data_IF_662869326872
#
_entry.id   IF_662869326872
#
_cell.length_a   1.000
_cell.length_b   1.000
_cell.length_c   1.000
_cell.angle_alpha   90.00
_cell.angle_beta   90.00
_cell.angle_gamma   90.00
#
_symmetry.space_group_name_H-M   'P 1'
#
loop_
_entity.id
_entity.type
_entity.pdbx_description
1 polymer ?
#
# COMPACT_ATOMS: atom_id res chain seq x y z
N UNK A 1 74.86 -25.09 13.30
CA UNK A 1 75.59 -24.03 12.55
C UNK A 1 75.08 -23.11 11.40
N UNK A 2 74.69 -21.53 11.51
CA UNK A 2 74.46 -20.13 10.81
C UNK A 2 73.71 -20.41 9.76
N UNK A 3 72.99 -19.54 9.68
CA UNK A 3 72.24 -18.52 8.91
C UNK A 3 71.71 -18.95 8.00
N UNK A 4 70.16 -18.00 7.43
CA UNK A 4 70.15 -16.49 6.80
C UNK A 4 68.46 -16.20 7.16
N UNK A 5 68.18 -15.00 7.91
CA UNK A 5 68.08 -13.93 6.90
C UNK A 5 67.40 -13.84 5.95
N UNK A 6 65.84 -13.15 6.45
CA UNK A 6 65.33 -12.19 6.03
C UNK A 6 64.45 -12.47 4.39
N UNK A 7 63.29 -11.32 4.41
CA UNK A 7 62.78 -10.94 3.22
C UNK A 7 62.22 -11.70 2.13
N UNK A 8 60.77 -11.47 2.21
CA UNK A 8 59.73 -11.07 1.06
C UNK A 8 58.14 -11.49 1.43
N UNK A 9 57.43 -10.55 2.03
CA UNK A 9 56.37 -9.87 1.03
C UNK A 9 55.56 -10.96 0.26
N UNK A 10 54.64 -11.80 0.52
CA UNK A 10 53.34 -11.66 0.12
C UNK A 10 52.34 -12.17 0.46
N UNK A 11 51.60 -11.73 1.70
CA UNK A 11 50.24 -11.85 2.07
C UNK A 11 49.35 -10.86 1.87
N UNK A 12 49.04 -11.03 0.34
CA UNK A 12 47.75 -10.44 -0.34
C UNK A 12 47.50 -11.60 -1.47
N UNK A 13 46.13 -11.66 -1.66
CA UNK A 13 45.44 -12.68 -2.86
C UNK A 13 45.79 -14.28 -2.28
N UNK A 14 44.47 -14.49 -1.82
CA UNK A 14 42.95 -14.95 -2.61
C UNK A 14 42.01 -15.10 -1.63
N UNK A 15 41.51 -14.22 -1.85
CA UNK A 15 40.19 -14.66 -0.70
C UNK A 15 39.24 -14.20 -2.10
N UNK A 16 37.84 -15.19 -2.26
CA UNK A 16 36.77 -15.15 -2.69
C UNK A 16 35.98 -16.91 -3.50
N UNK A 17 35.79 -17.28 -2.35
CA UNK A 17 34.80 -18.05 -2.52
C UNK A 17 33.68 -17.39 -2.36
N UNK A 18 32.77 -17.55 -3.64
CA UNK A 18 31.44 -16.80 -3.07
C UNK A 18 30.83 -17.61 -2.20
N UNK A 19 30.52 -17.29 -1.24
CA UNK A 19 28.99 -17.48 -0.27
C UNK A 19 27.73 -16.85 -1.60
N UNK A 20 27.17 -18.18 -1.81
CA UNK A 20 25.61 -17.70 -2.78
C UNK A 20 24.82 -17.71 -1.67
N UNK A 21 24.46 -15.99 -1.10
CA UNK A 21 23.74 -15.54 -0.20
C UNK A 21 22.21 -15.49 -1.06
N UNK A 22 21.62 -16.30 -0.78
CA UNK A 22 19.89 -16.02 -1.68
C UNK A 22 19.63 -14.75 -0.96
N UNK A 23 19.89 -13.75 -1.68
CA UNK A 23 19.14 -12.46 -1.20
C UNK A 23 17.73 -12.58 -1.82
N UNK A 24 16.60 -12.99 -1.36
CA UNK A 24 15.21 -12.88 -1.93
C UNK A 24 15.40 -11.70 -2.59
N UNK A 25 15.43 -11.51 -3.60
CA UNK A 25 14.81 -10.57 -4.86
C UNK A 25 13.52 -10.34 -4.60
N UNK A 26 13.70 -9.19 -3.43
CA UNK A 26 13.07 -8.04 -3.08
C UNK A 26 12.65 -7.09 -4.67
N UNK A 27 12.31 -7.59 -5.23
CA UNK A 27 11.66 -7.25 -6.91
C UNK A 27 10.65 -5.91 -6.26
N UNK A 28 11.30 -4.84 -6.79
CA UNK A 28 10.85 -3.53 -6.34
C UNK A 28 9.22 -3.29 -6.77
N UNK A 29 8.74 -3.23 -5.48
CA UNK A 29 7.27 -3.23 -5.25
C UNK A 29 7.18 -1.52 -4.76
N UNK A 30 6.39 -0.63 -5.40
CA UNK A 30 6.66 0.86 -4.98
C UNK A 30 6.12 0.94 -3.17
N UNK A 31 6.41 1.57 -2.27
CA UNK A 31 6.19 1.49 -1.36
C UNK A 31 4.89 1.56 -0.78
N UNK A 32 4.12 0.80 -0.68
CA UNK A 32 2.60 0.33 -0.12
C UNK A 32 2.68 1.07 0.57
N UNK A 33 1.94 2.53 0.91
CA UNK A 33 1.37 3.41 1.81
C UNK A 33 0.37 2.30 2.96
N UNK A 34 1.18 3.29 4.50
CA UNK A 34 0.27 2.63 5.16
C UNK A 34 -1.08 3.00 5.83
N UNK A 35 -1.14 3.93 6.85
CA UNK A 35 -2.52 4.17 7.03
C UNK A 35 -2.56 6.07 5.66
N UNK A 36 -3.65 6.28 5.63
CA UNK A 36 -4.31 7.32 4.16
C UNK A 36 -5.00 8.18 4.48
N UNK A 37 -5.47 9.31 4.64
CA UNK A 37 -6.11 10.12 4.75
C UNK A 37 -7.37 10.64 3.80
N UNK A 38 -8.68 10.07 3.16
CA UNK A 38 -9.04 10.21 2.39
C UNK A 38 -9.92 11.66 2.46
N UNK A 39 -9.14 13.16 1.56
CA UNK A 39 -9.72 14.02 2.52
C UNK A 39 -10.90 14.97 1.21
N UNK A 40 -11.48 14.27 0.17
CA UNK A 40 -12.08 15.18 -0.92
C UNK A 40 -13.26 15.64 -0.23
N UNK A 41 -13.82 15.34 1.17
CA UNK A 41 -14.56 15.71 2.12
C UNK A 41 -14.07 16.55 3.02
N UNK A 42 -13.56 17.49 3.60
CA UNK A 42 -12.96 18.28 4.66
C UNK A 42 -13.29 17.37 5.67
N UNK A 43 -15.20 17.29 6.17
CA UNK A 43 -16.11 17.14 7.10
C UNK A 43 -15.99 15.93 7.22
N UNK A 44 -15.85 15.22 6.08
CA UNK A 44 -16.51 13.39 6.57
C UNK A 44 -15.20 12.40 5.70
N UNK A 45 -14.00 12.78 6.14
CA UNK A 45 -12.55 12.28 6.29
C UNK A 45 -13.28 10.92 6.47
N UNK A 46 -11.86 9.85 5.71
CA UNK A 46 -12.07 8.43 6.96
C UNK A 46 -10.15 8.36 6.68
N UNK A 47 -9.56 7.68 7.53
CA UNK A 47 -8.78 7.27 7.95
C UNK A 47 -8.59 5.85 7.39
N UNK A 48 -7.87 5.22 6.11
CA UNK A 48 -8.00 4.62 5.56
C UNK A 48 -6.25 3.49 5.53
N UNK A 49 -6.87 2.21 6.45
CA UNK A 49 -5.37 1.77 6.28
C UNK A 49 -5.21 0.98 5.11
N UNK A 50 -4.40 1.41 4.33
CA UNK A 50 -4.12 1.29 2.52
C UNK A 50 -3.11 -0.10 2.71
N UNK A 51 -2.34 -0.60 3.87
CA UNK A 51 -1.14 -1.35 4.18
C UNK A 51 -1.97 -2.45 4.76
N UNK A 52 -3.14 -2.35 5.28
CA UNK A 52 -3.38 -3.67 6.06
C UNK A 52 -4.85 -4.22 5.42
N UNK A 53 -5.30 -3.36 4.19
CA UNK A 53 -5.84 -3.97 3.02
C UNK A 53 -5.33 -4.23 1.66
N UNK A 54 -4.08 -3.80 1.74
CA UNK A 54 -3.13 -4.78 0.48
C UNK A 54 -2.67 -5.61 0.91
N UNK A 55 -2.35 -5.64 2.24
CA UNK A 55 -1.87 -7.45 2.50
C UNK A 55 -3.04 -8.40 2.60
N UNK A 56 -3.98 -8.09 3.20
CA UNK A 56 -4.86 -8.77 3.27
C UNK A 56 -5.30 -9.43 1.49
N UNK A 57 -5.77 -8.37 0.63
CA UNK A 57 -6.29 -8.45 -0.51
C UNK A 57 -5.30 -9.23 -1.46
N UNK A 58 -3.94 -8.47 -1.26
CA UNK A 58 -3.09 -8.86 -2.08
C UNK A 58 -3.48 -8.18 -4.02
N UNK A 59 -4.08 -8.55 -4.32
CA UNK A 59 -4.71 -8.11 -5.70
C UNK A 59 -4.75 -6.13 -5.41
N UNK A 60 -4.28 -5.24 -6.52
CA UNK A 60 -3.99 -4.40 -6.09
C UNK A 60 -5.37 -3.72 -7.20
N UNK A 61 -5.30 -4.22 -8.28
CA UNK A 61 -6.26 -3.99 -8.91
C UNK A 61 -8.64 -4.12 -8.49
N UNK A 62 -8.48 -4.58 -7.51
CA UNK A 62 -9.50 -4.46 -6.82
C UNK A 62 -10.00 -3.50 -6.45
N UNK A 63 -8.60 -2.36 -5.91
CA UNK A 63 -9.16 -0.69 -5.71
C UNK A 63 -8.91 -0.15 -6.74
N UNK A 64 -7.57 -0.24 -7.51
CA UNK A 64 -6.99 0.25 -8.76
C UNK A 64 -7.02 -0.26 -9.90
N UNK A 65 -8.50 -0.21 -10.12
CA UNK A 65 -9.27 -0.82 -11.27
C UNK A 65 -8.43 0.44 -12.55
N UNK A 66 -8.28 1.34 -12.59
CA UNK A 66 -7.56 2.17 -13.66
C UNK A 66 -5.49 2.29 -13.91
N UNK A 67 -4.85 1.68 -14.16
CA UNK A 67 -3.64 1.71 -14.44
C UNK A 67 -2.89 3.39 -14.99
N UNK A 68 -4.22 3.92 -14.48
CA UNK A 68 -3.79 5.15 -15.34
C UNK A 68 -3.24 6.28 -13.86
N UNK A 69 -3.98 5.97 -12.89
CA UNK A 69 -3.63 6.71 -11.57
C UNK A 69 -4.35 5.93 -10.30
N UNK A 70 -3.07 6.17 -9.40
CA UNK A 70 -2.96 5.80 -7.51
C UNK A 70 -4.17 6.73 -7.09
N UNK A 71 -4.64 7.79 -7.43
CA UNK A 71 -5.43 8.21 -6.63
C UNK A 71 -6.60 8.32 -7.06
N UNK A 72 -7.70 7.90 -6.29
CA UNK A 72 -9.17 8.04 -6.93
C UNK A 72 -9.77 9.18 -7.10
N UNK A 73 -8.93 10.46 -6.59
CA UNK A 73 -9.38 11.55 -6.85
C UNK A 73 -9.02 12.19 -8.23
N UNK A 74 -8.34 11.50 -8.86
CA UNK A 74 -7.68 12.17 -10.30
C UNK A 74 -9.05 11.72 -11.21
N UNK A 75 -10.01 10.95 -10.69
CA UNK A 75 -10.88 10.54 -11.54
C UNK A 75 -12.47 10.68 -10.94
N UNK A 76 -12.25 10.52 -9.64
CA UNK A 76 -13.30 10.43 -9.25
C UNK A 76 -13.41 11.80 -8.16
N UNK A 77 -14.45 13.02 -8.86
CA UNK A 77 -14.00 14.07 -8.23
C UNK A 77 -15.30 14.23 -6.94
N UNK A 78 -15.55 15.18 -6.68
CA UNK A 78 -16.41 15.51 -5.35
C UNK A 78 -17.91 15.40 -5.95
N UNK A 79 -18.02 15.50 -7.30
CA UNK A 79 -19.28 16.04 -8.25
C UNK A 79 -19.02 14.60 -8.91
N UNK A 80 -20.25 14.24 -9.21
CA UNK A 80 -20.17 13.60 -10.89
C UNK A 80 -19.82 14.15 -11.69
N UNK A 81 -19.12 13.49 -12.91
CA UNK A 81 -19.02 13.82 -13.99
C UNK A 81 -19.07 13.15 -15.05
N UNK A 82 -20.18 13.19 -16.03
CA UNK A 82 -20.91 12.27 -16.94
C UNK A 82 -21.24 10.73 -16.45
N UNK A 83 -20.42 10.13 -16.82
CA UNK A 83 -20.54 8.54 -16.76
C UNK A 83 -19.71 8.21 -14.93
N UNK A 84 -18.62 8.93 -14.65
CA UNK A 84 -17.55 8.59 -14.01
C UNK A 84 -18.51 9.13 -12.23
N UNK A 85 -18.90 8.32 -11.77
CA UNK A 85 -19.58 8.53 -10.53
C UNK A 85 -18.44 9.48 -9.34
N UNK A 86 -19.03 10.20 -8.63
CA UNK A 86 -18.65 11.12 -7.56
C UNK A 86 -17.83 10.38 -6.76
N UNK A 87 -16.92 10.88 -5.94
CA UNK A 87 -15.92 10.06 -4.86
C UNK A 87 -16.50 9.28 -4.07
N UNK A 88 -17.83 10.01 -3.34
CA UNK A 88 -18.68 9.51 -2.32
C UNK A 88 -19.46 7.98 -3.30
N UNK A 89 -19.75 8.27 -4.15
CA UNK A 89 -20.47 7.07 -4.81
C UNK A 89 -19.40 5.95 -4.58
N UNK A 90 -18.15 6.60 -5.10
CA UNK A 90 -17.25 5.38 -5.67
C UNK A 90 -16.64 4.62 -4.85
N UNK A 91 -16.27 5.31 -3.16
CA UNK A 91 -16.39 4.70 -1.89
C UNK A 91 -17.21 3.63 -1.28
N UNK A 92 -18.39 4.84 -1.34
CA UNK A 92 -19.46 4.07 -0.91
C UNK A 92 -19.80 2.60 -1.48
N UNK A 93 -19.70 2.68 -3.04
CA UNK A 93 -20.30 1.25 -3.35
C UNK A 93 -18.81 0.62 -3.37
N UNK A 94 -17.68 0.87 -3.33
CA UNK A 94 -16.56 -0.07 -2.98
C UNK A 94 -16.00 -0.78 -1.46
N UNK A 95 -16.00 -0.27 -0.76
CA UNK A 95 -15.62 0.35 0.30
C UNK A 95 -16.72 -0.69 1.18
N UNK A 96 -18.22 -0.12 0.86
CA UNK A 96 -19.61 -0.80 2.26
C UNK A 96 -19.39 -2.02 1.18
N UNK A 97 -19.83 -2.59 -0.23
CA UNK A 97 -19.93 -3.53 -0.94
C UNK A 97 -19.13 -4.74 -0.25
N UNK A 98 -17.77 -4.49 -0.87
CA UNK A 98 -16.42 -5.27 -0.38
C UNK A 98 -17.05 -6.01 1.34
N UNK A 99 -16.90 -5.08 2.28
CA UNK A 99 -16.80 -4.87 3.58
C UNK A 99 -18.61 -5.70 3.83
N UNK A 100 -19.64 -5.63 3.56
CA UNK A 100 -20.76 -5.72 3.44
C UNK A 100 -20.77 -7.66 3.01
N UNK A 101 -19.91 -8.00 2.32
CA UNK A 101 -19.96 -9.09 1.44
C UNK A 101 -18.88 -10.32 2.46
N UNK A 102 -17.96 -9.14 2.79
CA UNK A 102 -16.86 -10.37 3.36
C UNK A 102 -16.82 -10.36 4.91
N UNK A 103 -17.02 -9.67 5.85
CA UNK A 103 -17.46 -9.38 7.00
C UNK A 103 -18.90 -8.88 7.21
N UNK A 104 -19.67 -10.34 7.80
CA UNK A 104 -21.33 -9.85 8.20
C UNK A 104 -21.64 -9.32 9.39
N UNK A 105 -20.38 -8.38 10.42
CA UNK A 105 -20.27 -7.90 11.16
C UNK A 105 -20.51 -6.33 10.66
N UNK A 106 -20.33 -6.28 9.54
CA UNK A 106 -19.93 -4.63 9.04
C UNK A 106 -21.98 -4.80 8.52
N UNK A 107 -22.61 -3.79 9.39
CA UNK A 107 -24.00 -3.00 8.67
C UNK A 107 -23.80 -1.98 8.02
N UNK A 108 -22.75 -1.71 7.59
CA UNK A 108 -22.73 -0.48 6.65
C UNK A 108 -23.38 0.73 7.10
N UNK A 109 -23.04 0.75 8.90
CA UNK A 109 -23.70 2.09 9.08
C UNK A 109 -22.07 3.51 8.87
N UNK A 110 -22.89 4.40 8.99
CA UNK A 110 -22.07 5.79 8.35
C UNK A 110 -20.50 5.41 9.60
N UNK A 111 -21.36 5.47 10.82
CA UNK A 111 -19.95 5.61 12.12
C UNK A 111 -19.54 5.11 11.68
N UNK A 112 -19.35 3.82 11.42
CA UNK A 112 -18.16 2.32 11.14
C UNK A 112 -16.73 2.20 10.19
N UNK A 113 -17.05 3.72 9.60
CA UNK A 113 -16.45 4.35 8.20
C UNK A 113 -15.94 6.14 8.86
N UNK A 114 -16.82 6.67 9.37
CA UNK A 114 -16.57 8.16 9.63
C UNK A 114 -17.38 8.51 10.87
N UNK A 115 -16.22 8.08 12.14
CA UNK A 115 -16.51 8.36 13.18
C UNK A 115 -17.12 9.62 13.86
N UNK A 116 -16.82 10.86 13.03
CA UNK A 116 -17.13 12.30 13.61
C UNK A 116 -18.48 12.30 12.33
N UNK A 117 -18.89 11.28 11.93
CA UNK A 117 -19.95 11.64 10.77
C UNK A 117 -21.36 11.86 11.53
N UNK A 118 -21.73 12.96 11.46
CA UNK A 118 -23.27 13.29 12.60
C UNK A 118 -23.88 13.25 11.32
N UNK A 119 -25.06 12.37 11.41
CA UNK A 119 -26.31 12.00 10.33
C UNK A 119 -26.61 13.43 10.48
N UNK A 120 -27.20 14.51 9.40
CA UNK A 120 -28.11 15.70 9.55
C UNK A 120 -29.68 14.77 9.65
N UNK A 121 -30.51 14.86 11.05
CA UNK A 121 -32.08 14.57 10.99
C UNK A 121 -32.65 15.21 9.79
#
# INVERSE_FOLDING_TARGET
>A
MKRFVSLTLVVAVTLMAAVVQGGAEEKAKGKIPGKIVLKVYEKRQVTFDHQGHAQRIGKCQTCHHNPDSEKCSDCHAAKRDGKTPSFREAMHYKCKNCHMKTNKKVKGACQECHPNVRLSK
#
